data_IF_563521778343
#
_entry.id   IF_563521778343
#
_cell.length_a   1.000
_cell.length_b   1.000
_cell.length_c   1.000
_cell.angle_alpha   90.00
_cell.angle_beta   90.00
_cell.angle_gamma   90.00
#
_symmetry.space_group_name_H-M   'P 1'
#
loop_
_entity.id
_entity.type
_entity.pdbx_description
1 polymer ?
#
# COMPACT_ATOMS: atom_id res chain seq x y z
N UNK A 1 -8.10 -0.91 0.78
CA UNK A 1 -7.40 0.53 -0.20
C UNK A 1 -8.45 1.55 0.71
N UNK A 2 -7.21 2.43 0.67
CA UNK A 2 -8.13 3.82 1.54
C UNK A 2 -7.32 4.81 1.17
N UNK A 3 -8.04 6.14 0.96
CA UNK A 3 -7.47 7.46 -0.16
C UNK A 3 -6.36 8.22 1.46
N UNK A 4 -5.81 9.32 0.80
CA UNK A 4 -4.91 9.78 1.95
C UNK A 4 -4.95 11.30 1.28
N UNK A 5 -5.29 12.03 1.92
CA UNK A 5 -4.77 13.64 2.33
C UNK A 5 -4.20 14.45 3.33
N UNK A 6 -3.10 14.30 3.76
CA UNK A 6 -2.51 15.04 4.56
C UNK A 6 -2.89 16.78 4.45
N UNK A 7 -2.29 17.54 5.18
CA UNK A 7 -3.09 18.78 5.33
C UNK A 7 -1.97 20.12 6.10
N UNK A 8 -1.37 20.73 5.38
CA UNK A 8 -0.82 22.21 5.68
C UNK A 8 -0.20 22.89 4.96
N UNK A 9 -1.00 23.86 3.96
CA UNK A 9 -0.49 25.15 3.71
C UNK A 9 1.00 25.12 2.59
N UNK A 10 0.81 24.15 1.72
CA UNK A 10 1.11 24.37 -0.01
C UNK A 10 1.36 23.27 -0.93
N UNK A 11 0.32 23.39 -1.61
CA UNK A 11 0.18 22.08 -2.26
C UNK A 11 0.04 21.13 -2.08
N UNK A 12 -0.82 20.28 -1.77
CA UNK A 12 -0.18 18.62 -0.84
C UNK A 12 -1.01 18.22 -1.80
N UNK A 13 0.64 16.86 -2.25
CA UNK A 13 -0.19 15.84 -3.19
C UNK A 13 -0.64 14.85 -2.24
N UNK A 14 -2.24 14.69 -3.38
CA UNK A 14 -2.89 14.15 -2.63
C UNK A 14 -2.77 11.88 -3.14
N UNK A 15 -2.81 11.33 -2.65
CA UNK A 15 -2.06 10.36 -2.57
C UNK A 15 -3.13 8.70 -2.57
N UNK A 16 -3.32 7.99 -3.62
CA UNK A 16 -4.27 6.93 -3.53
C UNK A 16 -3.48 5.59 -2.86
N UNK A 17 -3.84 4.98 -1.66
CA UNK A 17 -3.11 4.07 -1.44
C UNK A 17 -4.45 2.25 -1.24
N UNK A 18 -3.36 1.54 -2.14
CA UNK A 18 -4.28 0.38 -2.55
C UNK A 18 -3.69 -0.69 -1.58
N UNK A 19 -4.65 -1.61 -1.22
CA UNK A 19 -4.16 -2.90 -0.43
C UNK A 19 -5.01 -3.96 -0.30
N UNK A 20 -4.75 -4.90 -0.64
CA UNK A 20 -5.73 -6.49 0.03
C UNK A 20 -4.65 -7.72 0.25
N UNK A 21 -5.06 -8.32 1.16
CA UNK A 21 -5.01 -9.52 1.70
C UNK A 21 -5.80 -11.18 1.29
N UNK A 22 -4.43 -12.03 0.73
CA UNK A 22 -4.99 -13.12 0.57
C UNK A 22 -4.01 -14.23 1.44
N UNK A 23 -5.27 -15.33 1.92
CA UNK A 23 -4.79 -16.33 2.49
C UNK A 23 -5.03 -17.69 2.36
N UNK A 24 -3.92 -18.39 2.40
CA UNK A 24 -4.43 -20.18 1.71
C UNK A 24 -4.93 -20.77 3.00
N UNK A 25 -6.46 -21.52 2.42
CA UNK A 25 -6.56 -22.63 3.64
C UNK A 25 -5.66 -23.59 3.34
N UNK A 26 -5.12 -24.05 2.79
CA UNK A 26 -4.15 -25.50 2.44
C UNK A 26 -2.70 -25.77 2.59
N UNK A 27 -2.28 -24.59 2.83
CA UNK A 27 -0.51 -24.17 3.02
C UNK A 27 -0.33 -23.30 3.95
N UNK A 28 -1.82 -22.69 4.78
CA UNK A 28 -1.82 -22.20 5.78
C UNK A 28 -0.89 -20.36 5.20
N UNK A 29 -0.30 -20.65 4.63
CA UNK A 29 0.30 -18.98 3.82
C UNK A 29 -0.29 -18.34 3.79
N UNK A 30 0.01 -17.06 3.77
CA UNK A 30 -0.90 -15.82 2.94
C UNK A 30 0.05 -14.83 1.99
N UNK A 31 -0.65 -13.68 1.33
CA UNK A 31 0.54 -13.08 0.52
C UNK A 31 -0.36 -11.49 0.65
N UNK A 32 0.55 -10.69 0.56
CA UNK A 32 -0.10 -9.25 0.98
C UNK A 32 0.44 -8.44 -0.13
N UNK A 33 -0.88 -7.30 -1.18
CA UNK A 33 -0.57 -6.90 -2.10
C UNK A 33 -0.76 -5.45 -1.77
N UNK A 34 0.34 -4.40 -2.23
CA UNK A 34 0.16 -3.07 -1.44
C UNK A 34 0.84 -2.07 -2.75
N UNK A 35 -0.12 -0.91 -3.15
CA UNK A 35 0.59 -0.04 -4.16
C UNK A 35 0.15 1.10 -3.51
N UNK A 36 0.91 1.98 -4.24
CA UNK A 36 0.39 4.09 -3.77
C UNK A 36 0.73 4.51 -5.40
N UNK A 37 0.42 5.48 -5.23
CA UNK A 37 0.41 6.90 -6.41
C UNK A 37 -0.11 8.02 -6.30
N UNK A 38 0.87 9.42 -7.00
CA UNK A 38 0.12 10.11 -6.55
C UNK A 38 -1.16 10.34 -7.57
N UNK A 39 -2.38 10.82 -7.28
CA UNK A 39 -3.90 11.15 -7.90
C UNK A 39 -3.42 11.50 -9.40
N UNK A 40 -2.06 12.75 -9.10
CA UNK A 40 -2.04 13.45 -10.37
C UNK A 40 -0.51 12.99 -11.59
N UNK A 41 -0.22 11.52 -10.83
CA UNK A 41 1.14 10.74 -10.91
C UNK A 41 1.43 9.71 -11.61
N UNK A 42 -0.26 8.86 -11.83
CA UNK A 42 -0.39 7.46 -11.67
C UNK A 42 0.52 6.48 -12.61
N UNK A 43 1.76 6.97 -13.62
CA UNK A 43 2.88 6.30 -14.23
C UNK A 43 3.72 6.19 -12.90
N UNK A 44 3.78 6.68 -11.75
CA UNK A 44 4.88 6.90 -10.93
C UNK A 44 4.21 5.79 -9.79
N UNK A 45 3.77 4.92 -10.06
CA UNK A 45 3.18 3.89 -8.99
C UNK A 45 4.01 3.13 -8.59
N UNK A 46 4.36 3.10 -6.82
CA UNK A 46 5.32 2.25 -5.88
C UNK A 46 4.62 0.83 -5.35
N UNK A 47 5.61 -0.17 -5.77
CA UNK A 47 4.40 -1.38 -5.41
C UNK A 47 4.96 -2.26 -4.54
N UNK A 48 4.33 -2.95 -3.96
CA UNK A 48 5.09 -4.43 -2.88
C UNK A 48 4.08 -5.37 -2.66
N UNK A 49 4.39 -6.27 -3.35
CA UNK A 49 4.02 -8.02 -2.97
C UNK A 49 4.99 -8.79 -2.00
N UNK A 50 4.15 -9.06 -1.09
CA UNK A 50 4.60 -9.90 0.35
C UNK A 50 4.75 -10.98 0.56
N UNK A 51 5.30 -12.26 0.36
CA UNK A 51 5.10 -13.46 0.90
C UNK A 51 4.84 -13.68 2.02
N UNK A 52 4.02 -14.24 3.02
CA UNK A 52 3.86 -14.93 4.60
C UNK A 52 3.59 -15.80 4.59
N UNK A 53 4.68 -16.21 5.35
CA UNK A 53 5.03 -17.73 6.13
C UNK A 53 4.38 -18.00 7.07
N UNK A 54 3.53 -19.51 7.17
CA UNK A 54 2.94 -20.30 8.04
C UNK A 54 1.48 -19.30 8.48
N UNK A 55 1.41 -19.30 9.47
CA UNK A 55 -0.57 -19.31 9.91
C UNK A 55 -1.00 -17.84 9.88
N UNK A 56 -1.43 -18.12 8.62
CA UNK A 56 -1.70 -16.36 8.03
C UNK A 56 -3.17 -16.65 8.10
N UNK A 57 -4.14 -15.54 8.26
CA UNK A 57 -5.60 -15.29 8.32
C UNK A 57 -5.63 -14.52 7.03
N UNK A 58 -6.60 -13.81 6.32
CA UNK A 58 -7.23 -13.10 6.01
C UNK A 58 -6.90 -11.73 6.65
N UNK A 59 -7.55 -11.55 7.44
CA UNK A 59 -7.16 -10.27 8.26
C UNK A 59 -5.70 -9.86 8.41
N UNK A 60 -4.75 -11.18 8.76
CA UNK A 60 -3.40 -10.72 9.08
C UNK A 60 -2.82 -9.99 8.13
N UNK A 61 -2.95 -11.09 6.54
CA UNK A 61 -2.73 -10.47 5.45
C UNK A 61 -2.91 -9.38 4.61
N UNK A 62 -4.55 -8.85 5.29
CA UNK A 62 -5.29 -7.86 5.07
C UNK A 62 -3.92 -6.50 5.44
N UNK A 63 -3.69 -7.06 7.38
CA UNK A 63 -3.14 -5.58 8.34
C UNK A 63 -1.65 -5.58 7.46
N UNK A 64 -0.65 -6.76 6.66
CA UNK A 64 0.26 -6.82 6.30
C UNK A 64 0.41 -5.90 5.52
N UNK A 65 -0.29 -6.14 4.23
CA UNK A 65 -0.84 -4.77 3.25
C UNK A 65 -1.01 -3.39 3.44
N UNK A 66 -1.70 -3.71 4.64
CA UNK A 66 -2.01 -2.15 4.66
C UNK A 66 -0.71 -1.37 5.34
N UNK A 67 0.15 -2.44 6.70
CA UNK A 67 1.49 -1.59 7.03
C UNK A 67 2.40 -1.69 5.97
N UNK A 68 2.30 -2.24 4.70
CA UNK A 68 3.29 -2.39 3.83
C UNK A 68 2.80 -1.22 2.99
N UNK A 69 1.79 -0.37 2.72
CA UNK A 69 1.13 0.39 1.98
C UNK A 69 1.86 1.81 2.75
N UNK A 70 1.49 1.81 4.13
CA UNK A 70 1.37 2.83 5.05
C UNK A 70 2.62 3.39 5.01
N UNK A 71 3.88 2.19 5.63
CA UNK A 71 5.66 2.37 4.88
C UNK A 71 5.73 3.25 3.74
N UNK A 72 5.09 2.87 3.02
CA UNK A 72 5.69 3.02 1.58
C UNK A 72 4.83 5.01 1.39
N UNK A 73 3.70 4.76 1.76
CA UNK A 73 3.52 6.51 2.02
C UNK A 73 4.53 7.43 2.48
N UNK A 74 4.94 6.88 3.60
CA UNK A 74 5.86 7.30 4.54
C UNK A 74 7.35 7.46 3.99
N UNK A 75 7.72 6.54 3.53
CA UNK A 75 8.88 6.64 2.53
C UNK A 75 8.72 7.43 1.02
N UNK A 76 7.43 7.65 0.39
CA UNK A 76 7.21 8.43 -0.71
C UNK A 76 7.39 9.88 0.06
N UNK A 77 7.12 10.27 0.97
CA UNK A 77 6.93 11.61 1.24
C UNK A 77 8.35 12.10 1.76
N UNK A 78 9.22 10.97 2.63
CA UNK A 78 10.13 11.10 3.02
C UNK A 78 11.49 11.45 2.56
N UNK A 79 11.99 11.56 1.15
CA UNK A 79 12.62 12.09 0.66
C UNK A 79 12.60 13.93 0.96
N UNK A 80 11.57 14.41 1.16
CA UNK A 80 11.08 15.76 1.47
C UNK A 80 11.26 16.11 3.47
N UNK A 81 11.10 15.23 3.63
CA UNK A 81 10.78 15.55 5.38
C UNK A 81 12.17 15.21 6.05
N UNK A 82 13.12 14.06 5.59
CA UNK A 82 14.42 14.18 5.71
C UNK A 82 15.40 15.05 6.57
N UNK A 83 14.63 16.58 5.76
CA UNK A 83 15.16 17.83 5.55
C UNK A 83 14.40 18.64 6.73
N UNK A 84 13.21 18.34 7.00
CA UNK A 84 12.10 19.16 8.03
C UNK A 84 12.33 18.69 9.68
N UNK A 85 13.53 17.28 10.12
CA UNK A 85 13.95 18.00 11.38
C UNK A 85 13.73 18.62 12.78
N UNK A 86 12.37 18.42 12.80
CA UNK A 86 11.58 19.92 14.17
C UNK A 86 10.31 19.06 14.95
N UNK A 87 10.82 17.55 15.60
CA UNK A 87 9.03 16.72 16.32
C UNK A 87 8.49 17.43 17.26
N UNK A 88 7.48 17.03 17.16
CA UNK A 88 5.92 17.90 18.18
C UNK A 88 5.67 16.60 19.24
N UNK A 89 4.65 15.59 18.25
CA UNK A 89 3.45 14.88 19.06
C UNK A 89 3.47 13.48 19.46
N UNK A 90 2.54 13.01 19.81
CA UNK A 90 2.15 11.67 20.16
C UNK A 90 1.01 10.86 20.01
N UNK A 91 1.12 9.51 19.99
CA UNK A 91 -0.29 8.37 19.55
C UNK A 91 -0.21 7.46 20.50
N UNK A 92 -1.64 6.91 20.36
CA UNK A 92 -1.78 6.33 21.84
C UNK A 92 -2.56 4.59 21.45
N UNK A 93 -2.49 3.80 21.04
CA UNK A 93 -2.99 2.17 20.34
C UNK A 93 -1.47 1.24 20.42
N UNK A 94 -1.43 0.54 21.29
CA UNK A 94 0.03 -0.63 21.56
C UNK A 94 -0.12 -1.03 21.34
N UNK A 95 -0.24 -1.86 19.62
CA UNK A 95 0.31 -2.72 18.77
C UNK A 95 0.60 -2.24 17.70
N UNK A 96 0.53 -0.82 17.57
CA UNK A 96 0.71 0.00 16.36
C UNK A 96 1.99 0.63 16.46
N UNK A 97 2.44 0.58 17.72
CA UNK A 97 3.36 1.96 18.61
C UNK A 97 4.70 1.49 17.60
N UNK A 98 4.81 0.14 17.80
CA UNK A 98 6.30 0.32 17.15
C UNK A 98 7.03 -0.08 15.40
N UNK A 99 5.74 -0.15 14.82
CA UNK A 99 5.82 0.94 13.67
C UNK A 99 6.02 1.55 13.28
N UNK A 100 4.70 2.29 13.64
CA UNK A 100 4.77 4.05 13.75
C UNK A 100 5.96 4.81 14.56
N UNK A 101 6.65 3.95 15.45
CA UNK A 101 7.68 4.37 15.92
C UNK A 101 9.18 4.80 14.93
N UNK A 102 9.32 3.80 14.24
CA UNK A 102 10.19 3.49 12.82
C UNK A 102 10.01 4.75 11.83
N UNK A 103 8.91 5.17 11.43
CA UNK A 103 8.39 6.05 10.76
C UNK A 103 8.20 7.28 11.46
N UNK A 104 8.26 7.87 13.09
CA UNK A 104 8.06 8.89 13.57
C UNK A 104 8.80 9.76 13.11
N UNK A 105 8.49 10.63 12.16
CA UNK A 105 8.57 11.89 11.91
C UNK A 105 7.60 13.05 11.73
N UNK A 106 7.26 14.11 12.38
CA UNK A 106 5.76 14.27 12.32
C UNK A 106 4.80 14.34 11.00
N UNK A 107 4.48 13.54 10.52
CA UNK A 107 2.93 13.49 9.73
C UNK A 107 1.33 13.44 10.18
N UNK A 108 0.33 13.99 10.29
CA UNK A 108 -0.67 14.05 10.34
C UNK A 108 -1.07 13.54 9.05
N UNK A 109 -0.99 12.22 8.62
CA UNK A 109 -1.84 11.71 7.70
C UNK A 109 -3.31 11.98 7.94
N UNK A 110 -4.03 12.57 7.24
CA UNK A 110 -5.58 12.93 7.21
C UNK A 110 -5.67 11.45 6.05
N UNK A 111 -6.47 10.62 6.16
CA UNK A 111 -6.61 9.40 5.58
C UNK A 111 -7.85 9.42 5.32
N UNK A 112 -8.95 9.24 4.03
CA UNK A 112 -10.62 8.90 3.89
C UNK A 112 -9.90 7.83 3.56
N UNK A 113 -11.17 6.81 4.59
CA UNK A 113 -11.18 5.37 4.55
C UNK A 113 -12.58 4.86 3.22
N UNK A 114 -12.47 4.71 2.03
CA UNK A 114 -13.29 4.61 0.82
C UNK A 114 -13.43 2.63 0.63
N UNK A 115 -14.54 2.05 0.88
CA UNK A 115 -14.50 0.71 0.66
C UNK A 115 -14.98 0.78 -0.59
N UNK A 116 -14.29 0.10 -1.46
CA UNK A 116 -14.73 -0.44 -2.95
C UNK A 116 -14.75 -1.70 -2.96
N UNK A 117 -15.34 -2.21 -4.18
CA UNK A 117 -15.66 -3.77 -4.46
C UNK A 117 -14.63 -3.98 -4.97
N UNK A 118 -14.31 -5.71 -5.34
CA UNK A 118 -13.35 -5.75 -5.73
C UNK A 118 -12.65 -6.09 -7.61
N UNK A 119 -13.85 -5.13 -8.10
CA UNK A 119 -13.84 -4.98 -9.05
C UNK A 119 -12.68 -3.79 -9.40
N UNK A 120 -12.84 -2.84 -8.27
CA UNK A 120 -11.94 -1.72 -8.16
C UNK A 120 -11.08 -1.53 -7.14
N UNK A 121 -10.07 -2.82 -7.25
CA UNK A 121 -9.03 -3.31 -6.41
C UNK A 121 -8.49 -4.35 -7.00
N UNK A 122 -8.49 -4.59 -8.06
CA UNK A 122 -7.93 -5.99 -9.08
C UNK A 122 -6.47 -5.57 -8.93
N UNK A 123 -5.73 -5.00 -8.62
CA UNK A 123 -4.14 -4.43 -8.51
C UNK A 123 -3.79 -4.44 -7.44
N UNK A 124 -4.48 -4.08 -6.50
CA UNK A 124 -3.44 -4.99 -4.98
C UNK A 124 -4.11 -6.49 -4.70
N UNK A 125 -5.13 -7.00 -4.91
CA UNK A 125 -5.80 -8.67 -5.14
C UNK A 125 -4.79 -9.20 -5.68
N UNK A 126 -4.48 -9.03 -7.24
CA UNK A 126 -3.30 -9.23 -8.24
C UNK A 126 -2.03 -9.50 -7.31
N UNK A 127 -1.69 -8.46 -6.62
CA UNK A 127 -0.16 -8.25 -6.11
C UNK A 127 -0.57 -9.34 -4.66
N UNK A 128 -1.20 -9.88 -4.22
CA UNK A 128 -1.61 -10.27 -2.78
C UNK A 128 -1.80 -11.62 -3.27
N UNK A 129 -2.42 -12.08 -4.54
CA UNK A 129 -2.30 -13.71 -4.93
C UNK A 129 -0.75 -14.32 -5.73
N UNK A 130 -0.12 -13.32 -6.13
CA UNK A 130 1.27 -13.14 -6.66
C UNK A 130 1.88 -14.37 -5.90
N UNK A 131 2.08 -13.13 -4.86
CA UNK A 131 3.20 -13.34 -4.03
C UNK A 131 2.76 -15.08 -3.02
N UNK A 132 1.58 -14.76 -3.08
CA UNK A 132 0.80 -15.79 -2.06
C UNK A 132 1.14 -17.66 -3.14
N UNK A 133 0.96 -17.23 -4.47
CA UNK A 133 1.82 -18.21 -4.92
C UNK A 133 2.51 -18.95 -5.75
N UNK A 134 3.15 -17.69 -5.73
CA UNK A 134 4.79 -18.26 -5.80
C UNK A 134 5.90 -18.32 -4.95
N UNK A 135 5.14 -17.89 -3.58
CA UNK A 135 6.05 -17.70 -2.32
C UNK A 135 7.07 -16.68 -2.19
N UNK A 136 6.97 -15.88 -2.98
CA UNK A 136 7.76 -14.86 -3.30
C UNK A 136 7.60 -13.41 -3.19
N UNK A 137 7.90 -12.20 -2.99
CA UNK A 137 8.27 -11.09 -2.79
C UNK A 137 8.79 -9.92 -4.33
N UNK A 138 7.95 -9.42 -4.49
CA UNK A 138 7.92 -8.32 -5.56
C UNK A 138 7.63 -6.84 -5.20
N UNK A 139 8.61 -6.29 -6.05
CA UNK A 139 8.66 -4.50 -5.87
C UNK A 139 8.82 -3.70 -6.74
N UNK A 140 8.66 -3.27 -7.75
CA UNK A 140 8.77 -2.43 -8.59
C UNK A 140 10.30 -1.83 -8.90
N UNK A 141 10.62 -2.12 -7.74
CA UNK A 141 12.37 -1.55 -7.35
C UNK A 141 13.24 -2.12 -7.69
N UNK A 142 13.25 -3.42 -7.56
CA UNK A 142 14.02 -4.56 -7.34
C UNK A 142 13.89 -5.21 -9.08
N UNK A 143 14.90 -5.16 -9.19
CA UNK A 143 15.35 -5.71 -11.01
C UNK A 143 15.28 -7.32 -11.13
N UNK A 144 14.98 -8.14 -10.08
CA UNK A 144 14.71 -9.43 -9.99
C UNK A 144 12.73 -9.68 -10.36
N UNK A 145 12.31 -8.27 -10.29
CA UNK A 145 10.74 -8.64 -10.04
C UNK A 145 10.33 -8.51 -12.20
N UNK A 146 9.49 -9.75 -12.33
CA UNK A 146 9.17 -10.23 -13.92
C UNK A 146 8.72 -8.85 -14.58
N UNK A 147 8.74 -8.71 -15.61
CA UNK A 147 8.16 -7.75 -16.49
C UNK A 147 6.69 -7.40 -16.57
N UNK A 148 6.33 -8.95 -16.34
CA UNK A 148 4.65 -9.16 -16.43
C UNK A 148 4.16 -9.34 -15.33
N UNK A 149 4.54 -8.99 -14.07
CA UNK A 149 4.01 -8.71 -12.75
C UNK A 149 3.91 -6.92 -12.69
N UNK A 150 5.09 -6.21 -13.08
CA UNK A 150 5.28 -5.10 -13.66
C UNK A 150 3.62 -4.72 -14.89
N UNK A 151 3.61 -5.36 -15.86
CA UNK A 151 2.49 -4.83 -16.68
C UNK A 151 1.36 -4.92 -15.91
N UNK A 152 1.45 -6.23 -15.71
CA UNK A 152 -0.04 -7.02 -15.12
C UNK A 152 -0.67 -5.82 -14.14
N UNK A 153 0.08 -5.32 -12.99
CA UNK A 153 -0.36 -4.35 -11.93
C UNK A 153 -0.72 -3.06 -12.07
N UNK A 154 0.16 -2.88 -13.77
CA UNK A 154 -0.57 -1.32 -14.27
C UNK A 154 -2.15 -1.77 -15.43
N UNK A 155 -1.64 -2.52 -16.05
CA UNK A 155 -3.27 -2.58 -16.30
C UNK A 155 -3.92 -2.69 -15.52
N UNK A 156 -4.09 -3.95 -14.55
CA UNK A 156 -5.36 -3.65 -13.31
C UNK A 156 -5.52 -2.41 -12.79
N UNK A 157 -4.00 -1.76 -12.37
CA UNK A 157 -4.42 -0.12 -12.02
C UNK A 157 -5.13 0.92 -12.59
N UNK A 158 -5.02 0.70 -14.27
CA UNK A 158 -5.68 1.85 -15.23
C UNK A 158 -6.93 1.28 -14.73
N UNK A 159 -7.27 -0.26 -15.08
CA UNK A 159 -9.31 -0.40 -14.19
C UNK A 159 -9.69 -0.06 -13.56
N UNK A 160 -9.12 -0.11 -12.34
CA UNK A 160 -9.51 0.49 -10.97
C UNK A 160 -9.42 1.62 -10.74
N UNK A 161 -9.07 2.11 -11.62
CA UNK A 161 -9.22 3.56 -11.49
C UNK A 161 -10.62 4.38 -12.46
N UNK A 162 -10.31 3.50 -13.75
CA UNK A 162 -11.64 3.71 -14.76
C UNK A 162 -12.85 3.70 -13.79
N UNK A 163 -12.90 2.43 -12.69
CA UNK A 163 -14.17 1.83 -12.58
C UNK A 163 -14.15 2.96 -11.00
N UNK A 164 -13.77 3.63 -10.58
CA UNK A 164 -13.66 4.47 -9.29
C UNK A 164 -14.64 5.70 -9.37
N UNK A 165 -13.74 5.96 -11.18
CA UNK A 165 -14.07 7.22 -12.14
C UNK A 165 -15.60 7.68 -12.28
N UNK A 166 -16.12 6.23 -12.76
CA UNK A 166 -17.29 5.97 -13.47
C UNK A 166 -18.61 5.74 -12.15
N UNK A 167 -18.19 5.80 -10.56
CA UNK A 167 -19.04 5.64 -9.53
C UNK A 167 -18.92 6.53 -8.54
N UNK A 168 -18.40 7.88 -9.26
CA UNK A 168 -18.17 8.55 -8.09
C UNK A 168 -18.89 10.21 -9.22
#
# INVERSE_FOLDING_TARGET
>A
MFDFSASKNSRLKEGIVYFNGAASLTSKNGGSGSLIFAENDVFNVKYKASFIKGETTNNLAEYDSLINALIMAIRGDNLLILQQQKGIYRVSQKYLIPFLLESEGNYIYNCVWTHVTRDMNQAADYLSKIALNEEQNYTNESQDTPKEIIEETLNYLQDDIQAFTYCS
#
